data_IF_843979148329
#
_entry.id   IF_843979148329
#
_cell.length_a   1.000
_cell.length_b   1.000
_cell.length_c   1.000
_cell.angle_alpha   90.00
_cell.angle_beta   90.00
_cell.angle_gamma   90.00
#
_symmetry.space_group_name_H-M   'P 1'
#
loop_
_entity.id
_entity.type
_entity.pdbx_description
1 polymer ?
#
# COMPACT_ATOMS: atom_id res chain seq x y z
N UNK A 1 8.44 -11.69 0.49
CA UNK A 1 8.14 -10.40 -0.43
C UNK A 1 6.82 -11.32 -0.93
N UNK A 2 5.70 -9.91 -0.87
CA UNK A 2 4.78 -9.97 -0.82
C UNK A 2 4.05 -10.02 -2.35
N UNK A 3 3.21 -10.94 -2.56
CA UNK A 3 3.09 -11.29 -4.08
C UNK A 3 1.81 -10.58 -4.87
N UNK A 4 2.29 -10.05 -5.71
CA UNK A 4 0.85 -9.21 -5.92
C UNK A 4 -0.17 -9.82 -6.55
N UNK A 5 -0.46 -11.06 -7.13
CA UNK A 5 -1.74 -11.72 -6.77
C UNK A 5 -2.57 -11.48 -5.81
N UNK A 6 -1.91 -12.10 -5.14
CA UNK A 6 -2.50 -12.05 -3.23
C UNK A 6 -2.67 -10.66 -2.89
N UNK A 7 -2.07 -9.52 -2.84
CA UNK A 7 -2.05 -8.09 -2.83
C UNK A 7 -3.59 -7.68 -3.55
N UNK A 8 -3.66 -7.83 -4.56
CA UNK A 8 -4.36 -7.42 -5.99
C UNK A 8 -5.98 -8.30 -5.33
N UNK A 9 -5.46 -9.36 -4.99
CA UNK A 9 -6.65 -9.60 -4.65
C UNK A 9 -7.66 -9.37 -3.35
N UNK A 10 -6.95 -8.84 -2.70
CA UNK A 10 -7.19 -8.57 -1.16
C UNK A 10 -7.14 -6.97 -0.82
N UNK A 11 -7.44 -5.78 -2.27
CA UNK A 11 -7.66 -4.71 -2.69
C UNK A 11 -8.83 -4.72 -2.81
N UNK A 12 -9.37 -3.24 -1.70
CA UNK A 12 -10.82 -3.20 -1.63
C UNK A 12 -11.36 -2.38 -2.91
N UNK A 13 -10.93 -2.42 -4.01
CA UNK A 13 -11.40 -1.85 -5.42
C UNK A 13 -11.61 -0.62 -5.03
N UNK A 14 -12.46 -0.07 -4.95
CA UNK A 14 -13.59 1.41 -4.86
C UNK A 14 -14.22 1.32 -3.83
N UNK A 15 -13.95 0.24 -3.06
CA UNK A 15 -14.77 0.76 -1.06
C UNK A 15 -14.15 1.64 -0.86
N UNK A 16 -14.90 2.12 0.19
CA UNK A 16 -14.67 3.35 1.00
C UNK A 16 -14.51 2.96 2.29
N UNK A 17 -13.69 2.34 3.17
CA UNK A 17 -13.50 2.04 4.16
C UNK A 17 -13.56 2.63 5.42
N UNK A 18 -13.39 4.07 5.33
CA UNK A 18 -13.82 4.87 6.41
C UNK A 18 -14.03 6.32 5.50
N UNK A 19 -14.52 7.59 6.10
CA UNK A 19 -14.85 8.50 6.04
C UNK A 19 -13.98 9.85 5.45
N UNK A 20 -13.05 9.61 4.54
CA UNK A 20 -11.92 10.43 4.10
C UNK A 20 -11.93 10.77 2.77
N UNK A 21 -11.68 12.26 2.17
CA UNK A 21 -11.80 11.85 0.80
C UNK A 21 -10.88 11.76 -0.21
N UNK A 22 -9.45 11.04 1.06
CA UNK A 22 -8.57 10.72 0.56
C UNK A 22 -8.31 9.19 0.70
N UNK A 23 -8.98 7.94 -0.58
CA UNK A 23 -8.71 6.57 0.65
C UNK A 23 -7.57 5.82 -0.15
N UNK A 24 -6.69 6.68 -0.78
CA UNK A 24 -5.25 5.63 -1.35
C UNK A 24 -4.56 5.30 -0.55
N UNK A 25 -4.17 5.70 0.80
CA UNK A 25 -3.25 5.12 1.18
C UNK A 25 -4.15 4.15 2.59
N UNK A 26 -5.59 4.32 2.63
CA UNK A 26 -6.09 3.11 3.27
C UNK A 26 -6.85 2.06 2.67
N UNK A 27 -6.89 1.98 1.38
CA UNK A 27 -7.20 0.94 0.33
C UNK A 27 -6.01 0.27 0.31
N UNK A 28 -4.83 0.58 0.07
CA UNK A 28 -3.11 0.21 0.28
C UNK A 28 -2.90 -0.50 1.66
N UNK A 29 -3.29 0.57 2.83
CA UNK A 29 -3.16 -0.25 3.66
C UNK A 29 -3.55 -1.01 4.31
N UNK A 30 -5.06 -1.75 3.74
CA UNK A 30 -5.32 -2.53 4.01
C UNK A 30 -5.61 -3.63 2.95
N UNK A 31 -5.24 -3.47 1.79
CA UNK A 31 -4.35 -4.44 0.98
C UNK A 31 -3.57 -5.23 2.12
N UNK A 32 -2.17 -4.53 2.48
CA UNK A 32 -1.06 -5.05 2.62
C UNK A 32 -1.23 -5.54 4.02
N UNK A 33 -2.20 -5.39 4.67
CA UNK A 33 -2.71 -5.84 6.27
C UNK A 33 -2.84 -7.70 5.77
N UNK A 34 -3.79 -7.19 5.04
CA UNK A 34 -4.12 -8.68 4.31
C UNK A 34 -3.80 -9.73 3.80
N UNK A 35 -2.30 -9.18 3.14
CA UNK A 35 -1.34 -9.87 2.54
C UNK A 35 -0.21 -10.09 3.21
N UNK A 36 -0.73 -10.25 4.30
CA UNK A 36 0.06 -10.46 5.91
C UNK A 36 1.61 -9.58 5.88
N UNK A 37 1.52 -8.31 5.73
CA UNK A 37 2.79 -7.39 6.24
C UNK A 37 2.64 -6.91 7.53
N UNK A 38 3.29 -7.17 8.13
CA UNK A 38 3.55 -6.60 9.29
C UNK A 38 3.79 -4.74 9.48
N UNK A 39 2.34 -3.94 9.27
CA UNK A 39 1.97 -2.71 9.57
C UNK A 39 2.72 -1.90 10.90
N UNK A 40 3.66 -3.08 12.12
CA UNK A 40 3.51 -2.28 13.49
C UNK A 40 4.71 -1.46 13.02
N UNK A 41 5.84 -1.56 12.36
CA UNK A 41 6.83 -0.43 12.28
C UNK A 41 5.96 0.54 11.42
N UNK A 42 5.06 0.68 11.06
CA UNK A 42 4.81 2.10 10.53
C UNK A 42 3.84 3.09 11.26
N UNK A 43 4.74 4.26 11.54
CA UNK A 43 4.09 4.94 12.83
C UNK A 43 3.86 6.73 12.36
N UNK A 44 2.99 6.72 10.79
CA UNK A 44 2.32 7.57 10.02
C UNK A 44 1.11 7.21 10.87
N UNK A 45 0.62 8.45 9.74
CA UNK A 45 -1.03 9.11 10.79
C UNK A 45 -2.17 8.24 10.51
N UNK A 46 -2.83 7.63 11.51
CA UNK A 46 -3.66 6.57 10.98
C UNK A 46 -5.71 7.04 11.84
N UNK A 47 -6.51 6.69 11.10
CA UNK A 47 -7.85 7.12 11.42
C UNK A 47 -8.03 7.00 13.02
N UNK A 48 -8.69 7.73 13.38
CA UNK A 48 -9.16 7.66 14.73
C UNK A 48 -10.94 7.24 14.94
N UNK A 49 -11.43 6.88 13.97
CA UNK A 49 -12.88 6.11 14.02
C UNK A 49 -12.74 4.71 14.55
N UNK A 50 -12.38 4.67 15.37
CA UNK A 50 -12.72 3.15 15.99
C UNK A 50 -12.44 2.01 15.90
N UNK A 51 -11.65 1.92 14.28
CA UNK A 51 -11.48 0.81 13.37
C UNK A 51 -10.30 -0.15 13.67
N UNK A 52 -10.45 -1.33 14.22
CA UNK A 52 -9.46 -2.30 14.43
C UNK A 52 -8.77 -3.42 13.66
N UNK A 53 -7.50 -3.08 12.98
CA UNK A 53 -7.03 -2.19 13.14
C UNK A 53 -6.79 -0.81 12.62
N UNK A 54 -6.57 0.49 13.10
CA UNK A 54 -6.58 1.60 12.63
C UNK A 54 -6.02 1.51 11.10
N UNK A 55 -6.51 2.04 10.49
CA UNK A 55 -6.46 2.27 8.45
C UNK A 55 -5.60 3.49 8.58
N UNK A 56 -4.64 3.51 7.43
CA UNK A 56 -3.38 4.48 7.15
C UNK A 56 -3.86 5.57 6.56
N UNK A 57 -3.73 6.68 6.94
CA UNK A 57 -4.46 7.69 5.91
C UNK A 57 -3.74 8.62 4.99
N UNK A 58 -2.15 8.81 5.29
CA UNK A 58 -1.54 9.46 4.25
C UNK A 58 -0.60 8.31 3.28
N UNK A 59 -0.69 9.12 1.65
CA UNK A 59 -0.51 8.13 1.14
C UNK A 59 1.49 8.21 0.99
N UNK A 60 1.56 9.89 1.05
CA UNK A 60 2.99 9.94 1.10
C UNK A 60 4.13 8.71 1.93
N UNK A 61 3.58 9.28 3.51
CA UNK A 61 3.82 8.38 4.64
C UNK A 61 4.03 6.77 4.65
N UNK A 62 3.33 6.37 3.71
CA UNK A 62 3.22 4.92 3.13
C UNK A 62 3.91 4.76 2.32
N UNK A 63 3.94 5.66 1.12
CA UNK A 63 5.25 5.21 0.21
C UNK A 63 6.69 5.50 0.38
N UNK A 64 6.62 6.01 1.95
CA UNK A 64 8.37 6.58 2.00
C UNK A 64 8.44 5.48 3.35
N UNK A 65 7.83 4.51 3.99
CA UNK A 65 7.89 2.99 4.93
C UNK A 65 7.95 2.06 3.49
N UNK A 66 7.20 1.99 2.54
CA UNK A 66 7.11 1.25 1.99
C UNK A 66 8.78 1.09 1.14
N UNK A 67 9.14 1.99 1.24
CA UNK A 67 10.74 2.01 0.58
C UNK A 67 11.63 2.10 1.14
N UNK A 68 11.56 1.74 2.66
CA UNK A 68 12.58 1.23 3.12
C UNK A 68 12.37 -0.37 3.56
N UNK A 69 11.33 -0.82 3.12
CA UNK A 69 10.40 -2.30 3.95
C UNK A 69 11.23 -3.56 2.34
N UNK A 70 12.70 -3.43 1.99
CA UNK A 70 13.04 -4.47 1.39
C UNK A 70 12.67 -6.05 1.24
N UNK A 71 12.81 -6.36 2.63
CA UNK A 71 12.31 -7.90 3.04
C UNK A 71 10.55 -8.06 2.67
N UNK A 72 9.43 -7.15 2.31
CA UNK A 72 8.64 -7.20 1.86
C UNK A 72 8.53 -7.00 0.39
N UNK A 73 9.42 -5.56 -0.03
CA UNK A 73 8.75 -5.70 -1.29
C UNK A 73 10.21 -5.20 -2.61
N UNK A 74 10.89 -5.76 -2.27
CA UNK A 74 12.45 -6.17 -2.51
C UNK A 74 13.32 -4.79 -2.85
N UNK A 75 13.79 -4.87 -4.00
CA UNK A 75 15.02 -3.31 -4.46
C UNK A 75 13.97 -2.80 -5.15
N UNK A 76 13.89 -1.54 -5.06
CA UNK A 76 12.97 -0.37 -6.19
C UNK A 76 13.83 -0.40 -7.15
N UNK A 77 13.08 -0.30 -8.04
CA UNK A 77 13.50 0.67 -9.62
C UNK A 77 12.76 1.65 -9.69
N UNK A 78 13.35 2.79 -10.54
CA UNK A 78 12.76 4.03 -10.39
C UNK A 78 12.88 4.40 -11.65
N UNK A 79 11.36 4.91 -12.46
CA UNK A 79 11.77 4.79 -14.16
C UNK A 79 10.76 6.24 -14.57
N UNK A 80 11.18 7.18 -15.05
CA UNK A 80 10.34 8.00 -15.39
C UNK A 80 10.21 8.49 -17.19
N UNK A 81 9.22 8.85 -17.48
CA UNK A 81 9.05 9.25 -18.78
C UNK A 81 8.89 8.16 -19.79
N UNK A 82 8.16 7.09 -19.07
CA UNK A 82 8.16 5.32 -19.65
C UNK A 82 6.63 5.06 -20.53
N UNK A 83 6.76 4.33 -21.38
CA UNK A 83 6.00 4.15 -21.97
C UNK A 83 5.13 2.42 -21.59
N UNK A 84 4.32 1.87 -22.34
CA UNK A 84 4.36 0.40 -22.22
C UNK A 84 5.07 -0.15 -22.43
N UNK A 85 6.03 0.12 -23.74
CA UNK A 85 7.31 -0.66 -24.56
C UNK A 85 8.09 -0.55 -23.58
N UNK A 86 8.40 -0.16 -22.64
CA UNK A 86 9.15 -0.29 -21.20
C UNK A 86 9.16 -1.33 -20.25
N UNK A 87 8.25 -2.11 -20.51
CA UNK A 87 7.78 -3.14 -19.38
C UNK A 87 6.77 -4.43 -20.40
N UNK A 88 7.01 -4.47 -21.51
CA UNK A 88 6.37 -5.25 -22.67
C UNK A 88 7.71 -6.35 -22.49
N UNK A 89 7.78 -7.14 -21.40
CA UNK A 89 8.69 -8.38 -21.61
C UNK A 89 8.05 -9.54 -22.45
N UNK A 90 8.91 -9.88 -23.80
CA UNK A 90 8.47 -10.97 -24.47
C UNK A 90 7.96 -12.24 -23.45
#
# INVERSE_FOLDING_TARGET
MVQFNTLWQNHPGWTEPCNFDHQCAIRMGIALQKSNVDLKSFHGARCWDGHTPRHILRAQELADWINIKEHYFGTRSTYNNVTHSNFSSN
#
